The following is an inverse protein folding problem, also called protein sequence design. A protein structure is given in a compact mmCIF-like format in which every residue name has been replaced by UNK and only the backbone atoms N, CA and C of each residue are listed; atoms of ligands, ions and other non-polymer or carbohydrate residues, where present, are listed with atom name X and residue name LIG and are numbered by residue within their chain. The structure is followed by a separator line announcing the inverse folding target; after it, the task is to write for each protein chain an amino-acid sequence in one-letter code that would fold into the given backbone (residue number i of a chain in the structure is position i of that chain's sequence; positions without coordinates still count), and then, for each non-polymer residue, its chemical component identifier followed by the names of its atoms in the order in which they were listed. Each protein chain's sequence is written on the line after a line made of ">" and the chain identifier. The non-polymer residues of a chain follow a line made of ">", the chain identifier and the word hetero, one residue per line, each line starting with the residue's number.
data_IF_072610330089
#
_entry.id   IF_072610330089
#
_cell.length_a   1.000
_cell.length_b   1.000
_cell.length_c   1.000
_cell.angle_alpha   90.00
_cell.angle_beta   90.00
_cell.angle_gamma   90.00
#
_symmetry.space_group_name_H-M   'P 1'
#
loop_
_entity.id
_entity.type
_entity.pdbx_description
1 polymer ?
#
# COMPACT_ATOMS: atom_id res chain seq x y z
N UNK A 1 26.12 3.18 -2.47
CA UNK A 1 26.12 1.97 -2.66
C UNK A 1 26.47 1.93 -3.85
N UNK A 2 26.19 1.16 -4.90
CA UNK A 2 26.47 1.05 -6.01
C UNK A 2 25.02 -0.03 -5.94
N UNK A 3 23.79 -0.09 -6.89
CA UNK A 3 22.96 -0.75 -7.28
C UNK A 3 23.15 -1.51 -8.03
N UNK A 4 22.47 -2.68 -7.55
CA UNK A 4 22.86 -4.15 -7.82
C UNK A 4 21.77 -4.74 -8.98
N UNK A 5 22.14 -5.08 -10.16
CA UNK A 5 21.34 -5.00 -11.33
C UNK A 5 20.39 -6.84 -11.00
N UNK A 6 20.94 -6.98 -10.25
CA UNK A 6 20.08 -8.83 -9.89
C UNK A 6 19.64 -8.63 -8.41
N UNK A 7 18.52 -9.36 -8.30
CA UNK A 7 17.87 -9.59 -6.82
C UNK A 7 19.04 -10.68 -6.42
N UNK A 8 19.48 -10.99 -5.48
CA UNK A 8 20.01 -11.84 -4.86
C UNK A 8 18.76 -12.64 -3.94
N UNK A 9 19.61 -13.34 -3.20
CA UNK A 9 18.53 -14.56 -2.16
C UNK A 9 18.10 -13.50 -0.83
N UNK A 10 19.01 -12.56 -0.50
CA UNK A 10 18.18 -11.75 0.68
C UNK A 10 17.14 -10.55 0.29
N UNK A 11 17.38 -10.73 -1.06
CA UNK A 11 16.28 -8.96 -1.53
C UNK A 11 15.72 -10.03 -1.65
N UNK A 12 15.42 -11.05 -1.93
CA UNK A 12 14.15 -12.26 -2.31
C UNK A 12 13.77 -12.56 -1.22
N UNK A 13 14.18 -13.08 -0.02
CA UNK A 13 13.79 -13.14 1.26
C UNK A 13 12.99 -12.18 1.95
N UNK A 14 13.43 -10.80 1.54
CA UNK A 14 13.49 -9.69 2.73
C UNK A 14 11.49 -9.52 1.92
N UNK A 15 11.53 -9.35 0.29
CA UNK A 15 10.46 -8.99 -0.20
C UNK A 15 9.26 -10.26 0.09
N UNK A 16 9.70 -11.23 0.06
CA UNK A 16 8.71 -12.18 0.30
C UNK A 16 8.18 -12.06 2.14
N UNK A 17 9.01 -11.81 2.78
CA UNK A 17 8.72 -11.47 4.13
C UNK A 17 7.87 -10.45 4.10
N UNK A 18 8.34 -9.44 3.25
CA UNK A 18 7.35 -8.09 4.08
C UNK A 18 6.09 -8.18 3.31
N UNK A 19 5.92 -9.18 1.86
CA UNK A 19 4.44 -9.02 1.32
C UNK A 19 3.55 -9.60 2.31
N UNK A 20 4.06 -10.99 2.59
CA UNK A 20 3.53 -12.18 2.98
C UNK A 20 3.10 -11.12 4.81
N UNK A 21 3.78 -10.41 5.39
CA UNK A 21 3.51 -9.49 6.45
C UNK A 21 2.29 -8.43 5.86
N UNK A 22 2.83 -7.65 5.01
CA UNK A 22 1.52 -6.89 4.52
C UNK A 22 0.01 -7.77 4.12
N UNK A 23 0.45 -8.78 4.01
CA UNK A 23 -0.96 -9.67 4.04
C UNK A 23 -1.90 -10.02 5.22
N UNK A 24 -0.87 -10.83 5.90
CA UNK A 24 -1.48 -11.11 7.36
C UNK A 24 -2.33 -9.58 7.76
N UNK A 25 -1.53 -8.79 7.57
CA UNK A 25 -1.78 -7.17 8.67
C UNK A 25 -2.96 -6.86 8.11
N UNK A 26 -3.38 -6.97 6.90
CA UNK A 26 -4.48 -6.72 6.35
C UNK A 26 -6.24 -7.48 7.29
N UNK A 27 -5.73 -9.08 7.30
CA UNK A 27 -6.31 -9.84 8.40
C UNK A 27 -6.15 -8.93 9.62
N UNK A 28 -4.85 -8.76 10.00
CA UNK A 28 -5.22 -8.14 11.59
C UNK A 28 -5.88 -7.07 11.91
N UNK A 29 -5.71 -6.19 10.66
CA UNK A 29 -6.39 -4.70 11.07
C UNK A 29 -8.03 -4.92 10.89
N UNK A 30 -8.55 -5.74 9.59
CA UNK A 30 -10.03 -6.01 9.87
C UNK A 30 -10.21 -6.85 11.25
N UNK A 31 -9.78 -8.09 11.99
CA UNK A 31 -9.78 -9.06 13.16
C UNK A 31 -9.91 -7.27 14.23
N UNK A 32 -8.71 -6.76 14.68
CA UNK A 32 -8.88 -5.81 15.31
C UNK A 32 -9.79 -4.91 15.33
N UNK A 33 -10.33 -4.39 14.58
CA UNK A 33 -11.96 -4.03 14.15
C UNK A 33 -13.26 -4.25 15.18
N UNK A 34 -12.85 -5.23 15.10
CA UNK A 34 -13.77 -5.70 16.18
C UNK A 34 -13.87 -5.07 17.78
N UNK A 35 -12.72 -4.78 18.17
CA UNK A 35 -12.57 -4.08 19.29
C UNK A 35 -12.14 -2.73 19.44
N UNK A 36 -12.03 -2.19 18.20
CA UNK A 36 -11.08 -0.68 18.37
C UNK A 36 -11.84 0.06 16.69
N UNK A 37 -12.54 1.35 17.11
CA UNK A 37 -12.22 2.14 16.24
C UNK A 37 -11.77 2.05 15.00
N UNK A 38 -11.81 2.32 13.43
CA UNK A 38 -10.71 2.15 12.51
C UNK A 38 -9.47 3.05 12.56
N UNK A 39 -9.88 4.34 12.52
CA UNK A 39 -9.10 5.53 12.28
C UNK A 39 -8.58 5.79 13.99
N UNK A 40 -8.98 5.18 14.96
CA UNK A 40 -8.43 5.03 16.54
C UNK A 40 -6.99 4.40 16.41
N UNK A 41 -7.65 2.96 15.70
CA UNK A 41 -6.63 2.16 15.58
C UNK A 41 -5.19 1.95 14.30
N UNK A 42 -5.72 3.13 13.50
CA UNK A 42 -4.68 3.47 12.68
C UNK A 42 -3.79 4.40 13.41
N UNK A 43 -4.35 5.54 14.03
CA UNK A 43 -3.63 6.65 15.24
C UNK A 43 -2.75 6.03 15.88
N UNK A 44 -3.14 4.79 16.59
CA UNK A 44 -2.27 4.12 17.33
C UNK A 44 -1.04 3.69 16.69
N UNK A 45 -0.84 3.11 15.37
CA UNK A 45 0.14 2.22 14.81
C UNK A 45 1.50 3.24 14.12
N UNK A 46 0.33 5.06 13.52
CA UNK A 46 0.91 5.73 13.26
C UNK A 46 1.84 5.96 13.72
N UNK A 47 1.35 7.14 15.35
CA UNK A 47 1.95 7.37 16.16
C UNK A 47 3.31 6.65 16.63
N UNK A 48 3.07 5.65 16.90
CA UNK A 48 3.63 4.45 17.43
C UNK A 48 4.95 4.54 16.19
N UNK A 49 4.52 4.08 14.93
CA UNK A 49 5.58 4.06 14.03
C UNK A 49 6.34 5.51 13.57
N UNK A 50 6.19 6.46 13.96
CA UNK A 50 6.88 7.75 13.96
C UNK A 50 7.32 7.65 15.03
N UNK A 51 6.82 7.73 16.14
CA UNK A 51 7.73 7.36 16.80
C UNK A 51 9.85 6.53 17.27
N UNK A 52 9.23 5.38 16.96
CA UNK A 52 9.77 4.31 16.28
C UNK A 52 11.00 4.87 14.84
N UNK A 53 10.44 5.42 14.15
CA UNK A 53 11.25 5.79 12.90
C UNK A 53 12.55 7.34 13.71
N UNK A 54 11.34 7.70 14.33
CA UNK A 54 12.53 8.88 14.64
C UNK A 54 13.51 8.71 15.56
N UNK A 55 13.01 7.69 16.87
CA UNK A 55 14.06 6.92 17.40
C UNK A 55 15.59 6.55 16.61
N UNK A 56 14.83 5.70 15.70
CA UNK A 56 15.57 4.54 14.30
C UNK A 56 17.24 5.75 14.48
N UNK A 57 15.70 7.16 13.77
CA UNK A 57 16.82 7.88 12.41
C UNK A 57 17.85 8.80 13.23
N UNK A 58 17.25 9.02 15.26
CA UNK A 58 18.28 9.96 16.16
C UNK A 58 19.68 8.68 16.11
N UNK A 59 19.24 7.35 16.29
CA UNK A 59 20.07 6.50 16.94
C UNK A 59 21.40 6.19 15.74
N UNK A 60 20.61 6.19 14.26
CA UNK A 60 21.45 6.65 13.20
C UNK A 60 22.50 7.78 12.61
N UNK A 61 21.95 8.92 13.03
CA UNK A 61 22.29 9.83 13.04
C UNK A 61 21.86 10.36 11.41
N UNK A 62 20.86 9.94 11.13
CA UNK A 62 19.86 10.74 10.07
C UNK A 62 19.00 12.03 10.06
N UNK A 63 19.53 12.99 9.48
CA UNK A 63 18.82 14.47 9.57
C UNK A 63 17.17 14.32 9.02
N UNK A 64 16.73 14.30 9.72
CA UNK A 64 14.91 14.39 9.36
C UNK A 64 14.47 15.72 9.09
N UNK A 65 15.17 16.76 9.64
CA UNK A 65 14.55 18.53 9.34
C UNK A 65 15.47 19.30 8.99
N UNK A 66 16.44 18.75 8.25
CA UNK A 66 17.52 19.05 7.57
C UNK A 66 16.54 20.37 6.35
N UNK A 67 17.09 21.59 5.97
CA UNK A 67 16.13 22.53 4.86
C UNK A 67 16.59 21.88 3.67
N UNK A 68 16.31 21.01 2.42
CA UNK A 68 16.62 20.59 1.68
C UNK A 68 15.72 21.32 0.37
N UNK A 69 14.53 21.62 0.70
CA UNK A 69 13.09 22.24 0.03
C UNK A 69 12.43 21.12 0.01
N UNK A 70 12.48 20.20 0.70
CA UNK A 70 11.47 18.93 0.44
C UNK A 70 10.04 18.91 1.09
N UNK A 71 10.14 20.02 2.17
CA UNK A 71 8.84 19.95 2.82
C UNK A 71 7.52 20.50 1.94
N UNK A 72 7.43 20.96 1.27
CA UNK A 72 5.93 21.38 0.32
C UNK A 72 5.74 19.87 0.10
N UNK A 73 6.54 19.42 -0.64
CA UNK A 73 6.46 17.93 -1.16
C UNK A 73 5.87 16.90 -0.60
N UNK A 74 6.96 16.64 0.47
CA UNK A 74 6.83 15.79 1.88
C UNK A 74 5.64 15.67 2.50
N UNK A 75 5.23 17.15 3.02
CA UNK A 75 3.94 17.46 3.33
C UNK A 75 2.64 17.09 2.70
N UNK A 76 2.82 17.02 1.43
CA UNK A 76 1.98 16.16 0.07
C UNK A 76 1.53 14.77 -0.06
N UNK A 77 2.71 14.27 0.05
CA UNK A 77 2.81 12.56 0.13
C UNK A 77 2.62 12.12 1.62
N UNK A 78 2.84 12.72 2.20
CA UNK A 78 1.86 12.12 3.84
C UNK A 78 0.72 12.30 3.83
N UNK A 79 -0.04 13.43 3.33
CA UNK A 79 -1.36 13.62 3.34
C UNK A 79 -2.06 13.24 2.24
N UNK A 80 -1.33 12.90 1.36
CA UNK A 80 -1.82 11.49 0.58
C UNK A 80 -1.62 10.20 1.07
N UNK A 81 -0.70 10.16 1.94
CA UNK A 81 -0.34 8.70 1.93
C UNK A 81 -1.20 8.38 3.23
N UNK A 82 -1.82 9.35 3.94
CA UNK A 82 -2.65 9.59 5.33
C UNK A 82 -3.82 9.41 4.63
N UNK A 83 -4.96 10.04 3.82
CA UNK A 83 -5.27 9.33 2.77
C UNK A 83 -5.78 7.79 2.37
N UNK A 84 -4.93 7.15 1.84
CA UNK A 84 -4.83 5.78 1.26
C UNK A 84 -4.61 5.44 2.85
N UNK A 85 -4.88 5.10 3.79
CA UNK A 85 -4.20 4.38 5.20
C UNK A 85 -5.88 4.23 5.73
N UNK A 86 -6.14 6.18 6.00
CA UNK A 86 -7.68 6.51 6.00
C UNK A 86 -8.71 5.47 5.10
N UNK A 87 -8.29 5.41 3.83
CA UNK A 87 -9.71 4.54 3.23
C UNK A 87 -9.28 3.10 3.15
N UNK A 88 -8.07 2.52 3.47
CA UNK A 88 -7.98 0.89 4.04
C UNK A 88 -8.56 0.54 5.13
N UNK A 89 -8.49 1.54 6.18
CA UNK A 89 -9.23 1.27 7.36
C UNK A 89 -10.89 1.11 7.23
N UNK A 90 -11.28 2.54 7.11
CA UNK A 90 -12.60 2.59 6.22
C UNK A 90 -13.24 1.77 6.17
N UNK A 91 -12.49 1.36 4.60
CA UNK A 91 -12.68 0.48 3.73
C UNK A 91 -12.95 -1.53 4.17
N UNK A 92 -11.99 -1.38 5.01
CA UNK A 92 -12.22 -3.09 6.03
C UNK A 92 -13.46 -3.18 6.72
N UNK A 93 -13.70 -1.94 7.16
CA UNK A 93 -15.50 -2.13 7.95
C UNK A 93 -16.35 -2.52 7.10
N UNK A 94 -16.22 -2.30 5.11
CA UNK A 94 -17.51 -3.23 4.63
C UNK A 94 -17.13 -4.20 3.67
N UNK A 95 -15.54 -4.05 3.65
CA UNK A 95 -15.28 -5.67 2.46
C UNK A 95 -14.47 -6.14 3.27
N UNK A 96 -14.22 -7.65 2.42
CA UNK A 96 -13.27 -8.54 3.46
C UNK A 96 -11.85 -7.84 2.68
N UNK A 97 -10.93 -8.52 3.95
CA UNK A 97 -9.55 -7.90 3.51
C UNK A 97 -8.83 -8.32 2.53
N UNK A 98 -9.06 -9.83 1.84
CA UNK A 98 -9.22 -10.36 0.57
C UNK A 98 -9.49 -9.61 -0.57
N UNK A 99 -10.35 -8.97 -0.74
CA UNK A 99 -11.06 -8.12 -1.84
C UNK A 99 -10.09 -6.41 -1.64
N UNK A 100 -10.55 -5.74 -0.17
CA UNK A 100 -9.76 -5.22 -0.22
C UNK A 100 -8.21 -4.37 -1.04
N UNK A 101 -7.39 -5.52 -0.54
CA UNK A 101 -6.12 -6.02 -0.83
C UNK A 101 -6.57 -5.92 -2.47
N UNK A 102 -7.32 -6.65 -3.18
CA UNK A 102 -6.59 -6.36 -4.32
C UNK A 102 -7.21 -5.32 -5.50
N UNK A 103 -7.83 -4.60 -4.63
CA UNK A 103 -8.07 -3.29 -4.84
C UNK A 103 -7.34 -2.33 -4.91
N UNK A 104 -6.32 -2.43 -3.82
CA UNK A 104 -5.47 -1.49 -3.49
C UNK A 104 -4.07 -1.97 -4.04
N UNK A 105 -3.96 -2.66 -4.51
CA UNK A 105 -2.68 -3.44 -5.38
C UNK A 105 -3.17 -2.66 -6.92
N UNK A 106 -4.12 -2.64 -7.43
CA UNK A 106 -4.50 -1.73 -8.56
C UNK A 106 -3.17 -0.51 -8.44
N UNK A 107 -2.55 -0.30 -7.46
CA UNK A 107 -1.80 1.25 -7.50
C UNK A 107 -0.62 1.55 -8.96
N UNK A 108 -0.05 0.15 -9.25
CA UNK A 108 0.81 0.36 -10.00
C UNK A 108 0.03 0.65 -11.26
N UNK A 109 -1.21 0.57 -11.79
CA UNK A 109 -1.79 0.99 -13.13
C UNK A 109 -1.82 2.78 -12.93
N UNK A 110 -2.57 3.32 -11.55
CA UNK A 110 -2.23 4.55 -11.10
C UNK A 110 -0.95 5.46 -11.55
N UNK A 111 0.21 4.84 -11.40
CA UNK A 111 1.23 5.38 -11.56
C UNK A 111 1.82 5.00 -12.95
N UNK A 112 1.42 3.53 -13.86
CA UNK A 112 1.45 3.69 -15.13
C UNK A 112 0.76 4.77 -16.05
N UNK A 113 -0.68 5.07 -15.78
CA UNK A 113 -1.27 6.36 -15.98
C UNK A 113 -1.05 7.51 -16.12
N UNK A 114 -0.38 8.05 -14.23
CA UNK A 114 0.12 9.17 -14.20
C UNK A 114 1.09 9.52 -14.44
N UNK A 115 2.22 9.19 -14.54
CA UNK A 115 3.93 9.48 -14.79
C UNK A 115 3.80 9.74 -15.89
N UNK A 116 3.53 9.21 -16.92
CA UNK A 116 3.21 9.58 -18.23
C UNK A 116 2.71 11.21 -18.63
N UNK A 117 1.95 11.92 -17.79
CA UNK A 117 1.61 13.09 -17.64
C UNK A 117 2.49 13.94 -17.46
N UNK A 118 3.30 13.67 -16.64
CA UNK A 118 4.23 14.49 -15.91
C UNK A 118 6.15 14.09 -16.82
N UNK A 119 5.86 12.92 -17.03
CA UNK A 119 7.46 12.51 -17.59
C UNK A 119 7.26 12.17 -19.04
N UNK A 120 6.90 12.67 -19.95
CA UNK A 120 6.72 12.44 -21.03
C UNK A 120 7.52 11.27 -22.07
N UNK A 121 8.37 11.76 -21.30
CA UNK A 121 9.72 10.15 -21.57
C UNK A 121 9.21 8.36 -20.94
N UNK A 122 8.14 8.80 -20.48
CA UNK A 122 7.73 7.24 -19.81
C UNK A 122 6.34 6.99 -20.36
N UNK A 123 6.29 7.36 -21.44
CA UNK A 123 4.46 7.68 -22.42
C UNK A 123 4.45 5.90 -22.43
N UNK A 124 3.36 5.47 -22.54
CA UNK A 124 2.84 4.25 -22.57
C UNK A 124 2.98 3.34 -23.84
N UNK A 125 3.77 2.25 -24.12
CA UNK A 125 3.69 1.53 -25.58
C UNK A 125 2.83 0.71 -25.66
N UNK A 126 1.98 0.02 -26.99
CA UNK A 126 0.69 -0.03 -27.04
C UNK A 126 0.51 -1.64 -25.77
N UNK A 127 1.66 -2.29 -26.32
CA UNK A 127 1.74 -3.63 -25.46
C UNK A 127 0.98 -3.01 -24.05
N UNK A 128 1.54 -1.95 -23.32
CA UNK A 128 1.79 -1.63 -21.82
C UNK A 128 0.04 -1.10 -21.75
N UNK A 129 -0.35 -0.47 -22.63
CA UNK A 129 -1.87 -0.21 -23.46
C UNK A 129 -2.76 -1.33 -22.98
N UNK A 130 -2.42 -2.67 -23.49
CA UNK A 130 -3.23 -3.65 -23.43
C UNK A 130 -3.07 -4.52 -21.95
N UNK A 131 -1.83 -4.31 -21.55
CA UNK A 131 -1.66 -4.25 -20.05
C UNK A 131 -2.91 -3.47 -19.22
N UNK A 132 -2.62 -2.27 -19.16
CA UNK A 132 -3.81 -1.45 -18.71
C UNK A 132 -5.45 -1.69 -19.02
N UNK A 133 -5.68 -1.74 -20.15
CA UNK A 133 -6.97 -2.32 -20.57
C UNK A 133 -7.11 -3.73 -19.76
N UNK A 134 -5.94 -4.55 -19.63
CA UNK A 134 -6.81 -6.07 -19.37
C UNK A 134 -6.68 -5.79 -17.28
N UNK A 135 -6.09 -4.95 -16.99
CA UNK A 135 -6.43 -4.62 -15.77
C UNK A 135 -7.46 -3.72 -15.47
N UNK A 136 -7.79 -2.93 -16.07
CA UNK A 136 -9.16 -1.65 -15.87
C UNK A 136 -10.21 -2.65 -15.93
N UNK A 137 -10.35 -4.01 -16.95
CA UNK A 137 -11.17 -4.31 -17.00
C UNK A 137 -11.61 -5.72 -16.04
N UNK A 138 -10.12 -6.08 -15.01
CA UNK A 138 -10.32 -7.21 -13.99
C UNK A 138 -11.02 -6.24 -13.11
N UNK A 139 -10.20 -4.47 -12.87
CA UNK A 139 -11.96 -3.85 -11.47
C UNK A 139 -12.82 -3.72 -12.15
N UNK A 140 -13.19 -3.86 -13.09
CA UNK A 140 -14.65 -3.73 -13.60
C UNK A 140 -15.50 -5.12 -12.88
N UNK A 141 -14.25 -6.16 -13.09
CA UNK A 141 -15.39 -7.56 -13.17
C UNK A 141 -15.08 -7.62 -11.85
N UNK A 142 -14.32 -7.21 -10.56
CA UNK A 142 -14.36 -7.07 -9.48
C UNK A 142 -15.18 -6.54 -9.29
N UNK A 143 -15.85 -5.75 -9.55
CA UNK A 143 -16.98 -4.62 -8.94
C UNK A 143 -18.13 -5.21 -9.31
N UNK A 144 -18.36 -5.72 -10.15
CA UNK A 144 -19.77 -6.36 -10.82
C UNK A 144 -19.64 -7.40 -9.93
N UNK A 145 -19.23 -8.27 -9.49
CA UNK A 145 -19.86 -8.91 -7.73
C UNK A 145 -19.94 -8.40 -6.51
N UNK A 146 -19.59 -6.41 -6.29
CA UNK A 146 -20.28 -6.33 -5.07
C UNK A 146 -21.43 -5.03 -6.22
N UNK A 147 -21.52 -4.86 -6.88
CA UNK A 147 -22.77 -4.69 -7.47
C UNK A 147 -24.08 -5.65 -7.15
N UNK A 148 -23.52 -6.99 -7.64
CA UNK A 148 -24.55 -8.07 -7.32
C UNK A 148 -24.74 -8.67 -5.76
N UNK A 149 -24.27 -8.29 -4.95
CA UNK A 149 -24.15 -8.78 -3.49
C UNK A 149 -24.88 -7.72 -2.73
N UNK A 150 -25.43 -6.33 -3.25
CA UNK A 150 -25.77 -5.80 -2.98
C UNK A 150 -27.30 -5.70 -3.47
N UNK A 151 -27.99 -6.18 -4.38
CA UNK A 151 -29.26 -6.73 -4.64
C UNK A 151 -29.39 -7.43 -3.45
N UNK A 152 -28.92 -7.99 -2.95
CA UNK A 152 -29.05 -9.12 -1.61
C UNK A 152 -29.08 -8.38 -0.60
N UNK A 153 -29.19 -6.86 -0.19
CA UNK A 153 -29.27 -5.96 0.86
C UNK A 153 -27.58 -5.65 1.92
N UNK A 154 -26.98 -6.17 1.04
CA UNK A 154 -25.22 -5.48 1.62
C UNK A 154 -24.90 -4.56 0.52
N UNK A 155 -25.37 -3.77 0.60
CA UNK A 155 -24.67 -2.20 0.26
C UNK A 155 -23.18 -2.05 0.53
N UNK A 156 -23.26 -2.45 1.80
CA UNK A 156 -21.48 -2.08 2.68
C UNK A 156 -20.39 -2.73 1.49
N UNK A 157 -20.55 -3.75 0.76
CA UNK A 157 -19.11 -4.09 -0.04
C UNK A 157 -18.67 -3.01 -1.11
N UNK A 158 -19.88 -2.77 -1.82
CA UNK A 158 -19.40 -1.88 -2.98
C UNK A 158 -18.65 -0.61 -1.75
N UNK A 159 -19.04 0.23 -0.67
CA UNK A 159 -18.08 0.93 -0.28
C UNK A 159 -17.04 0.70 -0.17
N UNK A 160 -16.83 -0.50 0.23
CA UNK A 160 -15.64 -0.81 1.16
C UNK A 160 -14.31 -1.04 -0.30
N UNK A 161 -14.92 -1.78 -1.64
CA UNK A 161 -14.33 -1.76 -2.78
C UNK A 161 -14.00 -0.52 -3.40
N UNK A 162 -14.69 0.44 -2.91
CA UNK A 162 -14.17 2.25 -3.63
C UNK A 162 -13.32 2.33 -2.66
N UNK A 163 -13.39 1.98 -1.89
CA UNK A 163 -12.56 2.46 -0.54
C UNK A 163 -11.21 2.08 -1.29
N UNK A 164 -10.81 0.83 -1.11
CA UNK A 164 -9.65 0.03 -1.47
C UNK A 164 -9.27 0.43 -2.83
N UNK A 165 -10.20 1.15 -3.87
CA UNK A 165 -9.36 1.61 -5.05
C UNK A 165 -8.97 2.99 -5.17
N UNK A 166 -9.85 3.64 -4.03
CA UNK A 166 -9.34 4.99 -3.74
C UNK A 166 -8.23 4.72 -3.26
N UNK A 167 -7.62 4.10 -2.39
CA UNK A 167 -6.38 3.73 -2.17
C UNK A 167 -5.41 3.65 -2.68
N UNK A 168 -5.69 2.52 -3.43
CA UNK A 168 -4.68 2.61 -4.75
C UNK A 168 -4.22 3.40 -5.51
N UNK A 169 -5.21 4.49 -5.94
CA UNK A 169 -5.08 5.67 -6.51
C UNK A 169 -3.85 6.72 -5.99
N UNK A 170 -4.39 6.70 -4.45
CA UNK A 170 -3.67 7.53 -3.37
C UNK A 170 -2.48 7.18 -3.14
N UNK A 171 -2.07 5.92 -3.66
CA UNK A 171 -0.72 5.24 -3.51
C UNK A 171 -0.30 5.72 -4.70
N UNK A 172 -0.60 5.56 -6.00
CA UNK A 172 -0.15 5.77 -7.18
C UNK A 172 0.29 7.09 -6.89
N UNK A 173 -0.59 8.14 -6.62
CA UNK A 173 -0.44 10.00 -6.79
C UNK A 173 0.57 9.71 -5.84
N UNK A 174 1.12 9.62 -4.76
CA UNK A 174 2.04 9.43 -3.89
C UNK A 174 3.31 8.85 -4.51
N UNK A 175 3.12 7.50 -5.00
CA UNK A 175 4.57 7.60 -6.20
C UNK A 175 5.08 8.45 -7.07
N UNK A 176 4.14 9.17 -7.53
CA UNK A 176 4.18 10.19 -8.32
C UNK A 176 4.64 11.58 -7.67
N UNK A 177 3.93 11.93 -6.89
CA UNK A 177 4.87 13.13 -6.10
C UNK A 177 6.45 12.69 -5.70
N UNK A 178 6.71 11.50 -5.12
CA UNK A 178 8.06 10.86 -4.59
C UNK A 178 8.57 11.22 -5.95
N UNK A 179 8.40 10.57 -7.09
CA UNK A 179 9.28 10.81 -8.21
C UNK A 179 9.30 11.91 -8.90
N UNK A 180 7.92 13.04 -9.39
CA UNK A 180 8.35 14.05 -9.97
C UNK A 180 8.62 15.47 -9.02
N UNK A 181 9.41 15.16 -7.58
CA UNK A 181 9.57 16.15 -6.64
C UNK A 181 11.05 16.06 -6.15
N UNK A 182 11.22 16.81 -5.08
CA UNK A 182 12.60 16.90 -4.30
C UNK A 182 12.62 15.88 -3.48
N UNK A 183 11.64 14.96 -3.45
CA UNK A 183 11.77 13.69 -2.47
C UNK A 183 12.28 12.62 -2.88
N UNK A 184 12.68 12.69 -4.64
CA UNK A 184 14.10 11.72 -4.89
C UNK A 184 15.25 11.69 -4.19
N UNK A 185 15.64 12.79 -4.17
CA UNK A 185 17.02 13.49 -3.19
C UNK A 185 16.65 12.88 -1.69
N UNK A 186 16.00 12.53 -0.94
CA UNK A 186 15.79 12.73 0.25
C UNK A 186 16.37 11.31 0.56
N UNK A 187 16.84 10.86 2.14
CA UNK A 187 16.75 10.03 2.45
C UNK A 187 15.56 8.68 2.57
N UNK A 188 15.83 7.84 2.93
CA UNK A 188 14.36 6.59 3.12
C UNK A 188 13.91 7.09 4.44
N UNK A 189 14.64 7.15 5.31
CA UNK A 189 13.93 7.39 6.59
C UNK A 189 13.29 9.07 6.30
N UNK A 190 14.01 9.61 6.05
CA UNK A 190 13.21 10.86 5.64
C UNK A 190 12.08 11.31 4.63
N UNK A 191 11.73 9.99 3.95
CA UNK A 191 10.40 10.22 3.07
C UNK A 191 9.80 9.64 3.80
N UNK A 192 9.84 8.75 4.13
CA UNK A 192 9.22 7.47 5.26
C UNK A 192 8.69 8.48 6.74
N UNK A 193 9.55 8.98 7.29
CA UNK A 193 9.29 10.39 8.22
C UNK A 193 7.98 11.37 8.10
N UNK A 194 8.22 11.64 6.66
CA UNK A 194 7.24 12.55 6.18
C UNK A 194 6.03 11.84 5.86
N UNK A 195 5.63 10.74 5.89
CA UNK A 195 4.10 10.31 5.60
C UNK A 195 3.43 9.59 6.88
N UNK A 196 4.73 9.16 7.51
CA UNK A 196 4.22 8.98 9.13
C UNK A 196 3.93 9.80 10.08
N UNK A 197 4.24 10.90 9.79
CA UNK A 197 4.35 11.91 11.09
C UNK A 197 3.28 13.10 10.21
N UNK A 198 3.28 13.16 9.03
CA UNK A 198 1.46 13.81 8.67
C UNK A 198 0.27 13.42 9.06
N UNK A 199 0.00 11.78 8.82
CA UNK A 199 -0.45 10.78 9.27
C UNK A 199 -0.67 10.77 10.74
N UNK A 200 0.11 10.63 11.31
CA UNK A 200 0.16 10.53 12.93
C UNK A 200 -0.48 11.78 13.27
N UNK A 201 0.00 13.08 12.99
CA UNK A 201 -1.25 14.37 13.42
C UNK A 201 -2.57 14.37 13.08
N UNK A 202 -2.60 13.75 12.04
CA UNK A 202 -4.14 14.13 11.01
C UNK A 202 -5.26 12.98 11.77
N UNK A 203 -4.74 11.50 11.94
CA UNK A 203 -5.52 10.59 12.38
C UNK A 203 -6.01 10.60 13.73
N UNK A 204 -5.25 11.16 14.89
CA UNK A 204 -5.94 11.19 16.23
C UNK A 204 -7.04 12.25 16.24
N UNK A 205 -6.73 13.50 15.14
CA UNK A 205 -8.18 14.69 14.55
C UNK A 205 -9.01 13.73 13.90
N UNK A 206 -8.77 13.36 13.17
CA UNK A 206 -9.94 12.45 12.02
C UNK A 206 -10.35 11.07 13.00
N UNK A 207 -10.01 10.48 14.04
CA UNK A 207 -11.08 9.89 14.78
C UNK A 207 -12.10 10.70 15.60
N UNK A 208 -11.77 11.37 16.08
CA UNK A 208 -12.71 12.46 16.74
C UNK A 208 -12.98 13.09 15.77
N UNK A 209 -13.16 13.43 14.93
CA UNK A 209 -14.16 14.13 14.06
C UNK A 209 -15.26 13.09 13.28
N UNK A 210 -14.68 12.02 13.20
CA UNK A 210 -15.88 10.98 13.00
C UNK A 210 -16.77 10.59 14.42
N UNK A 211 -16.08 11.03 15.29
CA UNK A 211 -17.00 10.78 16.41
C UNK A 211 -16.30 9.36 16.54
N UNK A 212 -15.13 8.65 16.95
CA UNK A 212 -14.80 7.77 17.47
C UNK A 212 -14.80 7.77 18.59
N UNK A 213 -15.13 6.72 19.43
CA UNK A 213 -14.99 6.51 21.01
C UNK A 213 -13.63 5.65 21.28
N UNK A 214 -13.03 6.29 22.09
CA UNK A 214 -11.34 5.78 22.08
C UNK A 214 -11.37 4.64 23.49
N UNK A 215 -11.14 3.61 23.05
CA UNK A 215 -11.35 2.50 23.67
C UNK A 215 -9.73 2.39 24.42
N UNK A 216 -9.81 2.25 25.71
CA UNK A 216 -7.91 1.97 26.54
C UNK A 216 -8.53 0.78 27.22
N UNK A 217 -8.94 -0.14 27.00
CA UNK A 217 -9.05 -1.65 27.25
C UNK A 217 -8.82 -2.41 26.26
N UNK A 218 -7.50 -2.88 25.73
CA UNK A 218 -7.34 -3.78 24.68
C UNK A 218 -6.75 -5.25 25.62
N UNK A 219 -7.30 -6.16 24.76
CA UNK A 219 -7.30 -7.61 24.38
C UNK A 219 -5.60 -7.93 24.35
N UNK A 220 -5.40 -9.09 24.42
CA UNK A 220 -3.88 -9.26 24.61
C UNK A 220 -4.07 -9.38 22.70
N UNK A 221 -4.67 -9.52 22.26
CA UNK A 221 -4.94 -9.98 20.93
C UNK A 221 -4.75 -8.79 19.95
N UNK A 222 -5.68 -7.33 20.63
CA UNK A 222 -5.74 -6.44 20.05
C UNK A 222 -4.34 -5.41 20.19
N UNK A 223 -3.58 -5.98 21.48
CA UNK A 223 -2.14 -5.10 21.78
C UNK A 223 -1.19 -5.73 20.93
N UNK A 224 -1.31 -7.40 20.89
CA UNK A 224 -0.43 -7.95 20.00
C UNK A 224 -0.43 -7.82 18.48
N UNK A 225 -1.61 -7.43 17.84
CA UNK A 225 -1.91 -6.98 16.95
C UNK A 225 -1.63 -5.39 16.36
N UNK A 226 -1.84 -4.70 17.42
CA UNK A 226 -1.18 -3.56 17.29
C UNK A 226 0.46 -3.46 17.10
N UNK A 227 1.04 -3.99 17.96
CA UNK A 227 2.29 -3.69 18.07
C UNK A 227 3.17 -4.56 17.03
N UNK A 228 2.49 -5.66 16.20
CA UNK A 228 3.09 -5.97 14.89
C UNK A 228 2.46 -5.32 13.91
N UNK A 229 1.50 -4.62 13.71
CA UNK A 229 0.95 -3.80 12.72
C UNK A 229 2.41 -2.48 12.51
N UNK A 230 2.77 -1.86 14.38
CA UNK A 230 3.10 -0.90 14.29
C UNK A 230 4.90 -1.28 14.08
N UNK A 231 5.22 -2.28 14.66
CA UNK A 231 6.97 -2.59 14.35
C UNK A 231 6.76 -3.19 13.29
N UNK A 232 6.45 -3.97 13.29
CA UNK A 232 6.84 -5.29 11.64
C UNK A 232 6.13 -4.60 10.75
N UNK A 233 4.75 -3.76 10.72
CA UNK A 233 4.40 -3.28 9.02
C UNK A 233 4.71 -1.98 8.75
N UNK A 234 4.55 -0.89 9.60
CA UNK A 234 4.32 0.58 9.74
C UNK A 234 6.28 0.58 9.46
N UNK A 235 6.67 0.02 11.01
CA UNK A 235 8.05 0.89 11.06
C UNK A 235 9.18 -0.35 10.37
N UNK A 236 9.54 -1.70 10.28
CA UNK A 236 10.21 -2.71 9.73
C UNK A 236 10.21 -2.45 8.20
N UNK A 237 9.02 -3.18 8.24
CA UNK A 237 8.84 -3.40 6.27
C UNK A 237 9.10 -2.64 5.47
N UNK A 238 8.30 -1.05 6.13
CA UNK A 238 8.68 -0.01 4.93
C UNK A 238 9.83 0.63 4.81
N UNK A 239 10.82 0.69 5.91
CA UNK A 239 12.27 1.11 6.34
C UNK A 239 13.27 -0.36 5.51
N UNK A 240 12.86 -1.57 5.52
CA UNK A 240 13.04 -2.28 4.87
C UNK A 240 13.12 -1.83 2.82
N UNK A 241 11.69 -1.93 2.71
CA UNK A 241 11.04 -1.54 1.49
C UNK A 241 11.94 -0.37 0.67
N UNK A 242 11.95 0.95 1.73
CA UNK A 242 13.08 2.03 0.90
C UNK A 242 13.93 1.68 0.92
N UNK A 243 14.54 0.53 1.66
CA UNK A 243 16.08 0.26 1.28
C UNK A 243 16.37 -0.29 -0.02
N UNK A 244 15.55 -1.23 0.03
CA UNK A 244 15.43 -2.55 -1.63
C UNK A 244 15.08 -1.18 -2.28
N UNK A 245 14.70 -0.13 -2.64
CA UNK A 245 14.03 0.59 -3.54
C UNK A 245 15.35 1.47 -4.09
N UNK A 246 16.49 1.80 -3.34
CA UNK A 246 17.65 2.33 -3.19
C UNK A 246 18.41 1.48 -3.71
N UNK A 247 18.47 0.52 -3.59
CA UNK A 247 19.42 -0.45 -3.68
C UNK A 247 19.24 -1.57 -5.20
N UNK A 248 17.79 -1.76 -5.19
CA UNK A 248 17.70 -2.55 -6.50
C UNK A 248 16.88 -1.88 -7.73
N UNK A 249 16.48 -2.62 -8.59
CA UNK A 249 15.21 -1.82 -9.53
C UNK A 249 14.45 -2.29 -9.39
N UNK A 250 13.69 -0.95 -9.30
CA UNK A 250 12.39 -0.46 -9.28
C UNK A 250 11.07 -1.95 -9.34
N UNK A 251 11.58 -1.95 -11.12
CA UNK A 251 10.48 -3.06 -11.29
C UNK A 251 10.93 -4.12 -11.65
N UNK A 252 11.77 -4.47 -10.58
CA UNK A 252 12.22 -5.99 -10.38
C UNK A 252 11.84 -6.56 -8.66
N UNK A 253 11.84 -5.62 -8.21
CA UNK A 253 11.05 -5.50 -6.78
C UNK A 253 9.31 -5.46 -6.92
N UNK A 254 8.79 -4.40 -7.23
CA UNK A 254 7.20 -4.02 -7.84
C UNK A 254 6.44 -5.27 -8.27
N UNK A 255 7.36 -6.62 -9.06
CA UNK A 255 6.52 -7.96 -9.38
C UNK A 255 6.11 -8.84 -8.47
N UNK A 256 7.31 -8.64 -6.87
CA UNK A 256 7.08 -9.14 -5.87
C UNK A 256 5.43 -9.07 -4.42
N UNK A 257 5.30 -7.52 -4.88
CA UNK A 257 4.56 -6.99 -4.46
C UNK A 257 3.12 -7.80 -4.53
N UNK A 258 2.87 -8.77 -5.67
CA UNK A 258 1.99 -9.25 -6.18
C UNK A 258 1.72 -10.21 -5.15
N UNK A 259 2.54 -10.94 -4.24
CA UNK A 259 2.57 -12.10 -3.69
C UNK A 259 1.49 -11.31 -2.50
N UNK A 260 1.33 -10.08 -2.00
CA UNK A 260 0.62 -9.55 -1.14
C UNK A 260 -1.06 -10.07 -1.03
N UNK A 261 -1.49 -9.80 -2.13
CA UNK A 261 -2.96 -10.34 -2.43
C UNK A 261 -3.37 -11.65 -1.85
N UNK A 262 -2.21 -12.76 -2.97
CA UNK A 262 -2.02 -14.10 -2.64
C UNK A 262 -2.37 -14.28 -0.95
N UNK A 263 -1.50 -13.65 -0.63
CA UNK A 263 -0.73 -13.78 1.19
C UNK A 263 -2.55 -13.64 1.85
N UNK A 264 -2.71 -12.29 1.85
CA UNK A 264 -3.95 -11.48 1.77
C UNK A 264 -5.35 -12.64 2.29
N UNK A 265 -5.70 -13.48 0.14
CA UNK A 265 -6.37 -14.50 0.34
C UNK A 265 -6.12 -15.39 1.24
N UNK A 266 -4.93 -16.08 0.99
CA UNK A 266 -4.96 -17.31 2.28
C UNK A 266 -5.28 -16.96 3.67
N UNK A 267 -4.89 -15.67 4.30
CA UNK A 267 -4.52 -15.86 5.54
C UNK A 267 -6.26 -15.00 5.73
N UNK A 268 -6.77 -14.65 4.94
CA UNK A 268 -8.44 -13.90 5.24
C UNK A 268 -9.18 -15.35 4.89
N UNK A 269 -9.19 -16.74 4.18
CA UNK A 269 -9.79 -17.81 3.81
C UNK A 269 -9.27 -18.56 5.31
N UNK A 270 -8.17 -18.50 5.72
CA UNK A 270 -7.45 -19.46 6.98
C UNK A 270 -8.03 -18.75 8.27
N UNK A 271 -8.30 -17.56 8.68
CA UNK A 271 -8.29 -16.89 9.73
C UNK A 271 -9.58 -16.03 9.62
N UNK A 272 -10.41 -15.81 8.90
CA UNK A 272 -11.89 -14.80 9.05
C UNK A 272 -12.90 -16.20 8.19
N UNK A 273 -12.44 -16.71 7.65
CA UNK A 273 -13.06 -18.01 6.53
C UNK A 273 -13.88 -17.10 5.63
N UNK A 274 -13.34 -16.15 5.31
CA UNK A 274 -13.29 -15.40 3.80
C UNK A 274 -14.01 -16.46 2.61
N UNK A 275 -14.91 -16.23 1.94
CA UNK A 275 -14.99 -16.89 0.83
C UNK A 275 -14.65 -16.20 -0.21
N UNK A 276 -13.69 -17.13 -0.90
CA UNK A 276 -12.96 -16.93 -2.16
C UNK A 276 -14.19 -17.20 -3.29
N UNK A 277 -14.05 -16.09 -3.97
CA UNK A 277 -15.06 -16.01 -5.27
C UNK A 277 -14.44 -16.47 -6.83
N UNK A 278 -14.86 -17.37 -7.50
CA UNK A 278 -13.99 -17.59 -8.60
C UNK A 278 -14.02 -16.07 -9.55
N UNK A 279 -14.62 -14.78 -9.12
CA UNK A 279 -14.75 -13.47 -9.63
C UNK A 279 -13.26 -12.97 -9.33
N UNK A 280 -13.16 -13.19 -8.02
CA UNK A 280 -12.01 -13.06 -7.10
C UNK A 280 -10.71 -13.17 -7.47
N UNK A 281 -10.75 -14.56 -7.50
CA UNK A 281 -9.62 -15.10 -8.40
C UNK A 281 -9.27 -15.14 -10.04
N UNK A 282 -10.00 -15.10 -10.40
CA UNK A 282 -9.91 -13.86 -11.70
C UNK A 282 -9.48 -12.60 -12.17
N UNK A 283 -10.36 -11.96 -11.38
CA UNK A 283 -9.53 -10.41 -11.21
C UNK A 283 -7.92 -10.40 -10.60
N UNK A 284 -7.80 -11.19 -9.76
CA UNK A 284 -6.56 -11.29 -9.25
C UNK A 284 -5.83 -11.50 -10.56
N UNK A 285 -5.88 -12.66 -10.96
CA UNK A 285 -4.94 -13.16 -12.30
C UNK A 285 -4.79 -12.23 -13.23
N UNK A 286 -5.66 -11.63 -13.45
CA UNK A 286 -6.01 -10.69 -14.64
C UNK A 286 -5.45 -8.68 -14.14
N UNK A 287 -5.55 -8.62 -13.09
CA UNK A 287 -4.93 -7.90 -12.49
C UNK A 287 -3.06 -8.18 -12.76
N UNK A 288 -2.69 -9.42 -12.05
CA UNK A 288 -0.91 -9.90 -11.92
C UNK A 288 -0.47 -9.42 -13.78
N UNK A 289 -1.12 -10.16 -14.74
CA UNK A 289 -1.64 -9.72 -16.04
C UNK A 289 -1.35 -8.45 -16.42
N UNK A 290 -2.19 -7.73 -16.29
CA UNK A 290 -1.93 -6.24 -16.81
C UNK A 290 -0.76 -5.66 -15.78
N UNK A 291 -0.57 -6.61 -14.89
CA UNK A 291 1.24 -5.37 -14.47
C UNK A 291 2.18 -6.05 -15.20
N UNK A 292 2.25 -7.41 -15.50
CA UNK A 292 2.93 -8.08 -16.16
C UNK A 292 3.52 -7.09 -17.37
N UNK A 293 2.22 -7.01 -18.00
CA UNK A 293 2.31 -6.28 -18.98
C UNK A 293 2.65 -5.10 -19.43
N UNK A 294 2.40 -3.65 -18.39
CA UNK A 294 2.30 -2.84 -18.11
C UNK A 294 4.05 -2.46 -17.80
N UNK A 295 4.61 -3.32 -17.19
CA UNK A 295 6.23 -3.21 -16.75
C UNK A 295 7.00 -4.12 -17.55
N UNK A 296 5.89 -5.02 -18.93
CA UNK A 296 6.75 -5.49 -19.62
C UNK A 296 7.86 -3.98 -21.14
N UNK A 297 9.39 -4.04 -20.67
CA UNK A 297 10.02 -3.52 -21.51
C UNK A 297 11.06 -4.59 -22.64
N UNK A 298 10.75 -4.64 -23.67
CA UNK A 298 11.21 -5.38 -24.51
C UNK A 298 12.29 -4.54 -24.65
N UNK A 299 13.51 -6.11 -24.78
CA UNK A 299 14.84 -5.69 -24.87
C UNK A 299 15.25 -5.10 -26.51
N UNK A 300 15.85 -3.53 -26.19
CA UNK A 300 16.55 -3.02 -26.94
C UNK A 300 17.07 -3.77 -27.74
N UNK A 301 16.82 -3.89 -28.94
CA UNK A 301 17.52 -4.35 -30.47
C UNK A 301 18.76 -4.00 -30.53
N UNK A 302 20.00 -4.89 -29.84
CA UNK A 302 20.90 -3.71 -30.29
C UNK A 302 21.00 -3.78 -31.98
N UNK A 303 20.79 -2.48 -32.12
CA UNK A 303 21.28 -2.43 -33.81
C UNK A 303 22.78 -2.82 -33.95
N UNK A 304 22.97 -3.90 -34.61
CA UNK A 304 24.21 -4.39 -34.98
C UNK A 304 24.36 -3.50 -36.50
#
# INVERSE_FOLDING_TARGET
>A
MPRKPHLDTLAITLLLGCCLFWGVQQVLIKVTLNELPPIFQASLRLVGATALLWLWSVWRGVPLFGRDGSLRAGLLAGALFGAEFACIYLGLQFTSASRLTVFLYTSPFWVAVLVPLWDRSERLRGLQWVGLTFAFAAVVFALREGFYNNSSGNASTLRGDLLGLAAGALWGLTTVVIRASSLKRVSAEKLLFYQLAVSAAAFPVLSLALGEVWVWHFSRFAITSLLLQTVVGAFASYLVWMWMLGRYPATKISVFVFFTPLFALLFGTLWLGERVTTGLLVALGMVAVGIVLVNFKPAERSAG
#
